data_IF_529930658691
#
_entry.id   IF_529930658691
#
_cell.length_a   1.000
_cell.length_b   1.000
_cell.length_c   1.000
_cell.angle_alpha   90.00
_cell.angle_beta   90.00
_cell.angle_gamma   90.00
#
_symmetry.space_group_name_H-M   'P 1'
#
loop_
_entity.id
_entity.type
_entity.pdbx_description
1 polymer ?
#
# COMPACT_ATOMS: atom_id res chain seq x y z
N UNK A 1 -25.99 11.48 -10.07
CA UNK A 1 -26.42 10.46 -10.97
C UNK A 1 -27.14 9.63 -10.61
N UNK A 2 -28.12 9.16 -11.14
CA UNK A 2 -29.33 8.34 -11.04
C UNK A 2 -28.68 6.84 -11.47
N UNK A 3 -28.40 5.71 -10.48
CA UNK A 3 -28.13 4.65 -10.17
C UNK A 3 -28.86 4.04 -10.79
N UNK A 4 -29.14 2.66 -11.56
CA UNK A 4 -30.11 1.69 -11.82
C UNK A 4 -30.22 0.91 -10.54
N UNK A 5 -30.98 -0.12 -10.49
CA UNK A 5 -31.44 -1.25 -9.76
C UNK A 5 -30.66 -2.17 -10.32
N UNK A 6 -30.22 -2.31 -9.11
CA UNK A 6 -28.79 -3.55 -9.12
C UNK A 6 -28.58 -4.53 -8.09
N UNK A 7 -28.05 -5.54 -8.08
CA UNK A 7 -27.56 -6.73 -6.84
C UNK A 7 -26.46 -7.05 -7.44
N UNK A 8 -25.26 -6.59 -6.06
CA UNK A 8 -24.12 -7.71 -6.14
C UNK A 8 -23.95 -8.39 -5.35
N UNK A 9 -22.50 -9.14 -4.99
CA UNK A 9 -22.00 -9.71 -4.34
C UNK A 9 -20.67 -9.54 -4.06
N UNK A 10 -20.58 -8.77 -3.06
CA UNK A 10 -19.40 -7.86 -2.31
C UNK A 10 -18.94 -9.22 -1.37
N UNK A 11 -17.19 -9.15 -1.66
CA UNK A 11 -16.48 -10.09 -0.51
C UNK A 11 -16.32 -9.22 0.57
N UNK A 12 -16.13 -9.32 1.24
CA UNK A 12 -15.41 -8.49 2.79
C UNK A 12 -14.09 -8.90 3.39
N UNK A 13 -14.05 -10.35 2.85
CA UNK A 13 -12.37 -10.91 3.20
C UNK A 13 -11.26 -10.52 2.66
N UNK A 14 -10.51 -10.61 2.75
CA UNK A 14 -9.10 -10.12 2.11
C UNK A 14 -9.04 -10.74 0.86
N UNK A 15 -8.81 -11.93 0.78
CA UNK A 15 -8.95 -12.92 -0.20
C UNK A 15 -9.93 -12.98 -1.40
N UNK A 16 -9.33 -12.64 -2.84
CA UNK A 16 -9.75 -12.78 -3.47
C UNK A 16 -10.30 -13.98 -4.22
N UNK A 17 -11.66 -13.92 -4.44
CA UNK A 17 -13.05 -15.46 -3.84
C UNK A 17 -12.97 -16.25 -5.54
N UNK A 18 -12.72 -15.65 -6.47
CA UNK A 18 -13.25 -16.45 -8.41
C UNK A 18 -12.16 -16.77 -9.13
N UNK A 19 -11.73 -17.83 -8.74
CA UNK A 19 -10.25 -18.67 -9.62
C UNK A 19 -10.64 -18.81 -11.05
N UNK A 20 -9.70 -18.61 -11.94
CA UNK A 20 -9.87 -18.37 -13.17
C UNK A 20 -9.51 -19.60 -13.67
N UNK A 21 -10.17 -21.10 -13.25
CA UNK A 21 -9.95 -22.26 -13.70
C UNK A 21 -11.36 -22.41 -14.15
N UNK A 22 -11.31 -23.19 -15.70
CA UNK A 22 -12.27 -23.49 -16.59
C UNK A 22 -13.45 -25.02 -16.07
N UNK A 23 -14.42 -24.67 -16.70
CA UNK A 23 -15.09 -24.23 -16.81
C UNK A 23 -16.70 -24.15 -15.98
N UNK A 24 -17.52 -23.77 -15.19
CA UNK A 24 -18.59 -23.88 -14.56
C UNK A 24 -19.12 -22.82 -13.67
N UNK A 25 -19.68 -21.44 -14.32
CA UNK A 25 -20.45 -20.40 -14.66
C UNK A 25 -19.16 -19.42 -13.52
N UNK A 26 -18.84 -18.38 -14.09
CA UNK A 26 -18.39 -17.26 -13.44
C UNK A 26 -19.74 -16.22 -12.48
N UNK A 27 -19.10 -16.01 -11.51
CA UNK A 27 -19.61 -15.44 -10.32
C UNK A 27 -18.78 -13.63 -10.24
N UNK A 28 -20.14 -12.95 -10.53
CA UNK A 28 -19.43 -11.22 -10.76
C UNK A 28 -18.85 -11.06 -9.08
N UNK A 29 -18.23 -11.35 -8.56
CA UNK A 29 -17.84 -10.92 -7.11
C UNK A 29 -16.89 -9.65 -6.96
N UNK A 30 -17.44 -8.37 -6.50
CA UNK A 30 -16.52 -7.75 -5.91
C UNK A 30 -15.59 -7.62 -4.84
N UNK A 31 -14.67 -7.70 -5.14
CA UNK A 31 -13.12 -7.60 -3.65
C UNK A 31 -12.14 -6.19 -3.54
N UNK A 32 -12.19 -6.43 -2.64
CA UNK A 32 -10.75 -5.43 -2.48
C UNK A 32 -9.31 -5.70 -3.23
N UNK A 33 -9.45 -6.89 -3.55
CA UNK A 33 -8.21 -7.17 -3.38
C UNK A 33 -8.29 -8.23 -5.18
N UNK A 34 -7.54 -8.11 -6.45
CA UNK A 34 -7.44 -9.63 -7.10
C UNK A 34 -6.02 -10.01 -7.25
N UNK A 35 -6.43 -10.69 -7.94
CA UNK A 35 -4.96 -11.72 -7.89
C UNK A 35 -4.67 -12.46 -9.78
N UNK A 36 -3.38 -12.48 -10.50
CA UNK A 36 -3.51 -13.19 -11.44
C UNK A 36 -3.98 -14.63 -11.59
N UNK A 37 -4.57 -15.24 -10.95
CA UNK A 37 -5.27 -16.59 -10.42
C UNK A 37 -6.62 -16.30 -10.14
N UNK A 38 -7.44 -15.10 -10.10
CA UNK A 38 -8.53 -14.78 -9.89
C UNK A 38 -9.31 -13.64 -10.92
N UNK A 39 -10.41 -13.71 -11.07
CA UNK A 39 -11.57 -13.03 -11.96
C UNK A 39 -12.33 -12.17 -11.40
N UNK A 40 -12.11 -11.61 -9.78
CA UNK A 40 -13.26 -10.67 -9.10
C UNK A 40 -12.95 -9.59 -9.97
N UNK A 41 -13.84 -8.31 -9.60
CA UNK A 41 -14.13 -7.36 -9.93
C UNK A 41 -13.45 -6.73 -8.91
N UNK A 42 -12.46 -5.94 -9.51
CA UNK A 42 -11.52 -4.84 -8.26
C UNK A 42 -12.24 -3.31 -8.06
N UNK A 43 -12.66 -3.14 -6.87
CA UNK A 43 -13.28 -2.08 -6.39
C UNK A 43 -12.17 -1.37 -5.44
N UNK A 44 -12.02 -0.12 -5.09
CA UNK A 44 -11.44 0.60 -4.43
C UNK A 44 -11.34 0.22 -3.08
N UNK A 45 -9.94 0.06 -2.06
CA UNK A 45 -10.69 -0.44 -0.56
C UNK A 45 -11.24 0.31 0.28
N UNK A 46 -11.61 -0.24 1.42
CA UNK A 46 -12.50 0.59 2.51
C UNK A 46 -11.86 1.93 2.48
N UNK A 47 -10.37 1.43 3.32
CA UNK A 47 -9.37 2.32 3.61
C UNK A 47 -9.83 4.08 2.36
N UNK A 48 -9.46 4.10 1.35
CA UNK A 48 -9.35 4.92 0.71
C UNK A 48 -10.83 5.56 0.35
N UNK A 49 -11.72 4.91 0.84
CA UNK A 49 -13.14 5.53 0.87
C UNK A 49 -13.76 5.69 2.13
N UNK A 50 -13.40 5.61 3.03
CA UNK A 50 -12.96 6.06 4.19
C UNK A 50 -12.24 7.07 4.83
N UNK A 51 -12.65 7.83 5.58
CA UNK A 51 -11.58 9.14 6.13
C UNK A 51 -10.82 8.86 7.25
N UNK A 52 -9.79 8.04 7.12
CA UNK A 52 -9.10 7.20 8.08
C UNK A 52 -7.83 8.26 8.26
N UNK A 53 -7.27 7.93 7.12
CA UNK A 53 -6.16 8.78 6.06
C UNK A 53 -6.43 9.26 4.70
N UNK A 54 -6.54 10.30 4.28
CA UNK A 54 -6.72 11.11 2.83
C UNK A 54 -5.58 11.33 2.41
N UNK A 55 -5.38 10.95 1.07
CA UNK A 55 -4.28 11.31 0.02
C UNK A 55 -3.62 12.92 0.42
N UNK A 56 -4.64 13.63 0.55
CA UNK A 56 -4.32 14.83 0.15
C UNK A 56 -3.48 15.47 2.00
N UNK A 57 -3.77 14.99 2.51
CA UNK A 57 -3.31 15.16 3.89
C UNK A 57 -1.69 14.35 3.85
N UNK A 58 -1.20 13.32 3.25
CA UNK A 58 -0.01 12.63 2.85
C UNK A 58 1.11 14.01 2.24
N UNK A 59 0.22 14.61 1.13
CA UNK A 59 0.56 15.16 0.14
C UNK A 59 1.12 16.76 0.82
N UNK A 60 0.53 17.22 1.81
CA UNK A 60 0.59 17.95 2.64
C UNK A 60 1.80 17.92 3.58
N UNK A 61 1.77 16.81 3.94
CA UNK A 61 2.86 16.24 5.24
C UNK A 61 3.77 15.21 4.75
N UNK A 62 4.85 15.01 3.82
CA UNK A 62 5.74 14.72 3.31
C UNK A 62 7.41 14.88 4.20
N UNK A 63 6.75 15.27 5.53
CA UNK A 63 8.42 15.24 6.16
C UNK A 63 9.08 16.73 5.49
N UNK A 64 10.45 16.21 6.25
CA UNK A 64 11.54 17.29 5.56
C UNK A 64 12.07 17.21 3.82
N UNK A 65 12.74 18.14 3.76
CA UNK A 65 12.81 18.46 2.37
C UNK A 65 14.37 17.06 1.87
N UNK A 66 13.44 16.43 0.61
CA UNK A 66 14.52 15.59 -0.23
C UNK A 66 15.91 15.17 0.51
N UNK A 67 17.04 16.10 0.44
CA UNK A 67 18.32 16.33 1.21
C UNK A 67 17.97 16.04 2.23
N UNK A 68 17.18 16.45 3.12
CA UNK A 68 17.52 16.10 4.71
C UNK A 68 16.75 15.14 5.08
N UNK A 69 15.98 13.88 3.72
CA UNK A 69 15.77 12.37 4.37
C UNK A 69 16.06 11.88 4.71
N UNK A 70 16.33 10.35 5.14
CA UNK A 70 17.08 9.90 6.09
C UNK A 70 17.08 8.41 4.44
N UNK A 71 18.57 8.01 3.94
CA UNK A 71 18.50 7.37 2.95
C UNK A 71 18.84 5.78 3.18
N UNK A 72 18.42 5.66 4.28
CA UNK A 72 17.98 4.17 4.74
C UNK A 72 16.84 3.87 4.21
N UNK A 73 16.57 2.47 3.74
CA UNK A 73 15.31 2.65 3.39
C UNK A 73 14.36 1.92 4.88
N UNK A 74 13.33 2.17 4.54
CA UNK A 74 12.16 2.22 5.34
C UNK A 74 11.11 0.92 5.20
N UNK A 75 10.70 0.57 6.58
CA UNK A 75 9.71 -0.44 6.71
C UNK A 75 9.08 -0.68 7.79
N UNK A 76 8.01 -0.34 8.23
CA UNK A 76 7.04 -0.72 10.11
C UNK A 76 5.81 -1.46 9.27
N UNK A 77 5.49 -2.72 9.89
CA UNK A 77 4.16 -3.63 9.97
C UNK A 77 3.94 -4.64 10.73
N UNK A 78 3.06 -5.58 10.25
CA UNK A 78 2.83 -6.63 10.79
C UNK A 78 3.74 -7.99 9.82
N UNK A 79 3.55 -8.98 11.06
CA UNK A 79 3.86 -10.58 10.21
C UNK A 79 2.85 -11.10 9.66
N UNK A 80 2.04 -10.42 8.16
CA UNK A 80 1.03 -10.83 7.65
C UNK A 80 1.98 -11.90 7.13
N UNK A 81 2.78 -12.09 6.31
CA UNK A 81 3.50 -13.05 5.52
C UNK A 81 5.03 -13.17 5.82
N UNK A 82 5.14 -14.32 5.17
CA UNK A 82 6.92 -15.10 5.29
C UNK A 82 7.50 -14.31 4.69
N UNK A 83 7.66 -13.36 3.78
CA UNK A 83 8.19 -12.62 2.74
C UNK A 83 8.61 -10.80 4.10
N UNK A 84 7.88 -10.74 5.12
CA UNK A 84 8.01 -10.13 5.73
C UNK A 84 9.08 -10.22 7.10
N UNK A 85 8.49 -11.41 7.40
CA UNK A 85 9.73 -12.12 8.29
C UNK A 85 11.26 -11.86 7.88
N UNK A 86 11.15 -12.49 6.42
CA UNK A 86 12.57 -12.43 6.11
C UNK A 86 13.37 -10.94 5.18
N UNK A 87 12.31 -9.73 5.33
CA UNK A 87 12.68 -8.56 5.20
C UNK A 87 13.33 -8.37 6.35
N UNK A 88 12.87 -9.01 7.64
CA UNK A 88 13.44 -7.98 9.25
C UNK A 88 14.44 -8.72 9.31
N UNK A 89 14.55 -9.74 8.94
CA UNK A 89 15.73 -10.73 8.95
C UNK A 89 17.25 -9.73 7.92
N UNK A 90 16.75 -9.24 6.96
CA UNK A 90 17.54 -8.50 5.80
C UNK A 90 17.76 -7.67 6.52
N UNK A 91 16.99 -6.83 7.20
CA UNK A 91 17.58 -5.52 8.19
C UNK A 91 18.10 -5.57 9.08
N UNK A 92 18.11 -6.75 9.96
CA UNK A 92 18.96 -6.93 10.76
C UNK A 92 20.69 -7.33 10.48
N UNK A 93 20.26 -8.07 8.91
CA UNK A 93 21.72 -7.87 8.49
C UNK A 93 22.15 -7.08 7.82
N UNK A 94 21.40 -5.79 7.52
CA UNK A 94 21.74 -5.11 7.10
C UNK A 94 21.91 -3.85 7.09
N UNK A 95 21.68 -3.39 8.38
CA UNK A 95 20.94 -2.33 9.21
C UNK A 95 21.34 -0.84 8.52
N UNK A 96 22.50 -0.79 8.00
CA UNK A 96 22.47 0.14 7.32
C UNK A 96 22.16 1.07 5.72
N UNK A 97 21.79 0.13 5.48
CA UNK A 97 20.70 -0.03 3.83
C UNK A 97 18.76 -0.18 4.54
N UNK A 98 18.96 -0.41 5.44
CA UNK A 98 17.38 -1.32 5.76
C UNK A 98 17.02 -1.42 6.84
N UNK A 99 16.17 -0.43 7.56
CA UNK A 99 15.36 -0.44 8.59
C UNK A 99 13.97 -1.14 8.45
N UNK A 100 13.61 -1.86 9.02
CA UNK A 100 12.58 -2.55 8.85
C UNK A 100 12.23 -3.53 10.01
N UNK A 101 11.63 -3.55 10.89
CA UNK A 101 10.75 -3.90 12.30
C UNK A 101 9.54 -4.02 12.32
N UNK A 102 8.77 -4.90 13.12
CA UNK A 102 7.37 -5.44 13.55
C UNK A 102 7.01 -4.67 14.60
N UNK A 103 6.20 -3.75 13.91
CA UNK A 103 4.66 -3.69 14.83
C UNK A 103 3.94 -4.13 16.03
N UNK A 104 3.66 -5.49 15.53
CA UNK A 104 2.70 -6.62 16.35
C UNK A 104 3.37 -8.20 15.51
N UNK A 105 3.25 -8.99 16.36
CA UNK A 105 2.67 -10.10 15.86
C UNK A 105 1.59 -11.05 15.96
N UNK A 106 0.75 -11.57 14.57
CA UNK A 106 -0.25 -12.10 14.80
C UNK A 106 -0.71 -13.39 13.94
N UNK A 107 0.59 -13.66 13.35
CA UNK A 107 -0.08 -14.98 12.44
C UNK A 107 1.06 -16.11 12.53
N UNK A 108 2.01 -15.38 12.94
CA UNK A 108 3.72 -16.41 13.19
C UNK A 108 4.01 -15.82 14.77
N UNK A 109 4.94 -16.88 14.78
CA UNK A 109 5.07 -16.93 16.53
C UNK A 109 6.38 -16.05 16.36
N UNK A 110 6.40 -15.29 17.33
CA UNK A 110 7.10 -14.07 17.68
C UNK A 110 8.47 -14.95 18.09
N UNK A 111 10.23 -14.62 17.54
CA UNK A 111 11.39 -14.92 18.25
C UNK A 111 11.61 -13.72 17.78
N UNK A 112 11.87 -12.85 19.23
CA UNK A 112 12.77 -11.80 19.42
C UNK A 112 14.57 -12.01 19.04
N UNK A 113 14.88 -13.33 19.25
CA UNK A 113 16.44 -13.82 18.37
C UNK A 113 16.65 -13.46 16.96
N UNK A 114 15.74 -13.98 16.55
CA UNK A 114 15.56 -13.95 14.98
C UNK A 114 14.79 -12.47 14.84
N UNK A 115 13.91 -11.65 14.96
CA UNK A 115 12.93 -10.24 14.56
C UNK A 115 13.41 -9.49 15.43
N UNK A 116 13.78 -9.47 16.48
CA UNK A 116 14.27 -8.37 17.18
C UNK A 116 13.18 -8.23 18.02
N UNK A 117 12.94 -6.92 18.85
CA UNK A 117 11.91 -6.32 19.86
C UNK A 117 10.66 -5.77 18.74
N UNK A 118 9.60 -5.58 19.17
CA UNK A 118 8.66 -4.60 18.98
C UNK A 118 8.76 -3.71 18.90
N UNK A 119 8.29 -2.63 17.61
CA UNK A 119 9.13 -1.28 17.60
C UNK A 119 7.48 -0.84 17.81
N UNK A 120 7.42 0.24 18.58
CA UNK A 120 5.94 1.31 18.75
C UNK A 120 5.84 1.66 16.74
N UNK A 121 4.11 1.77 16.97
CA UNK A 121 3.53 2.48 15.61
C UNK A 121 4.28 3.77 15.29
N UNK A 122 4.84 4.21 14.30
CA UNK A 122 5.23 5.30 13.37
C UNK A 122 3.78 5.65 12.81
N UNK A 123 3.83 7.13 13.24
CA UNK A 123 2.97 7.82 12.32
C UNK A 123 3.35 7.72 10.24
N UNK A 124 2.18 7.62 9.68
CA UNK A 124 2.45 7.36 8.73
C UNK A 124 3.22 8.41 7.96
N UNK A 125 2.87 9.69 8.48
CA UNK A 125 3.61 10.83 7.72
C UNK A 125 5.45 10.99 8.27
N UNK A 126 5.61 9.92 9.54
CA UNK A 126 7.14 10.21 9.81
C UNK A 126 7.89 8.85 8.55
N UNK A 127 6.96 8.31 8.44
CA UNK A 127 7.58 7.48 6.96
C UNK A 127 8.42 8.42 6.04
N UNK A 128 7.79 9.13 5.60
CA UNK A 128 8.24 10.42 4.33
C UNK A 128 10.12 11.05 5.14
N UNK A 129 10.26 10.98 6.35
CA UNK A 129 11.33 11.26 7.15
C UNK A 129 12.50 10.36 6.19
N UNK A 130 12.26 9.03 5.39
CA UNK A 130 13.05 8.11 4.73
C UNK A 130 13.05 8.15 3.05
N UNK A 131 13.78 8.09 2.42
CA UNK A 131 13.91 8.81 1.30
C UNK A 131 13.26 7.24 0.26
N UNK A 132 13.15 6.16 1.03
CA UNK A 132 13.26 5.06 0.55
C UNK A 132 12.18 3.83 1.10
N UNK A 133 10.98 4.02 0.51
CA UNK A 133 9.93 3.02 1.54
C UNK A 133 9.81 1.77 0.38
N UNK A 134 9.85 0.47 1.15
CA UNK A 134 9.90 -0.59 0.87
C UNK A 134 8.58 -1.22 0.92
N UNK A 135 7.88 -1.54 0.05
CA UNK A 135 6.26 -1.92 0.15
C UNK A 135 6.29 -3.99 -0.36
N UNK A 136 6.22 -4.30 1.22
CA UNK A 136 6.04 -5.85 0.81
C UNK A 136 4.80 -6.38 0.91
N UNK A 137 3.71 -6.87 0.49
CA UNK A 137 2.59 -7.27 0.31
C UNK A 137 2.23 -8.04 1.99
N UNK A 138 1.37 -7.95 2.24
CA UNK A 138 0.26 -8.41 3.42
C UNK A 138 0.05 -10.19 3.46
N UNK A 139 -1.21 -9.99 3.50
CA UNK A 139 -2.12 -11.06 3.31
C UNK A 139 -2.69 -11.50 1.94
N UNK A 140 -2.70 -10.15 1.52
CA UNK A 140 -2.97 -9.82 -0.27
C UNK A 140 -2.26 -8.24 -0.08
N UNK A 141 -2.47 -7.56 -1.21
CA UNK A 141 -1.87 -5.97 -1.84
C UNK A 141 -1.95 -5.56 -0.66
N UNK A 142 -0.79 -4.94 -0.10
CA UNK A 142 -0.67 -4.21 0.48
C UNK A 142 -1.38 -2.66 -0.01
N UNK A 143 -2.53 -2.21 0.92
CA UNK A 143 -2.82 -1.33 0.98
C UNK A 143 -2.54 -0.18 1.09
N UNK A 144 -1.11 0.11 2.04
CA UNK A 144 -0.55 1.47 2.04
C UNK A 144 0.13 1.40 0.48
N UNK A 145 -0.26 1.15 -0.19
CA UNK A 145 1.02 1.65 -1.51
C UNK A 145 0.39 2.99 -2.23
N UNK A 146 -1.31 3.10 -2.18
CA UNK A 146 -1.67 4.36 -2.79
C UNK A 146 -1.35 5.35 -1.76
N UNK A 147 -0.94 5.47 -0.87
CA UNK A 147 -0.72 6.70 0.01
C UNK A 147 0.96 6.64 0.85
N UNK A 148 1.74 5.31 -0.32
CA UNK A 148 3.64 5.49 0.04
C UNK A 148 3.28 6.38 -1.21
N UNK A 149 2.74 6.26 -2.51
CA UNK A 149 2.79 6.65 -3.86
C UNK A 149 2.57 8.41 -3.55
N UNK A 150 1.46 8.52 -2.61
CA UNK A 150 1.35 9.88 -2.58
C UNK A 150 2.31 11.15 -2.21
N UNK A 151 3.27 9.81 -1.03
CA UNK A 151 4.40 10.89 -0.29
C UNK A 151 5.44 11.52 -1.79
N UNK A 152 6.61 11.65 -1.40
CA UNK A 152 7.41 12.38 -1.60
C UNK A 152 8.55 11.85 -1.90
N UNK A 153 8.79 10.14 -1.53
CA UNK A 153 9.47 9.06 -1.17
C UNK A 153 9.44 7.98 -1.89
N UNK A 154 10.73 7.16 -2.21
CA UNK A 154 10.94 6.44 -3.49
C UNK A 154 10.33 5.25 -2.93
N UNK A 155 9.13 4.81 -3.64
CA UNK A 155 8.53 3.53 -3.33
C UNK A 155 9.58 2.26 -4.07
N UNK A 156 9.42 1.38 -3.43
CA UNK A 156 10.19 0.15 -4.01
C UNK A 156 9.16 -1.16 -3.86
N UNK A 157 8.43 -1.31 -4.79
CA UNK A 157 7.31 -2.63 -4.73
C UNK A 157 7.36 -3.83 -4.99
N UNK A 158 7.21 -5.24 -4.52
CA UNK A 158 7.32 -6.46 -4.82
C UNK A 158 6.93 -6.66 -5.86
N UNK A 159 7.23 -7.51 -6.29
CA UNK A 159 6.41 -7.96 -7.47
C UNK A 159 5.62 -9.18 -6.93
N UNK A 160 4.74 -9.04 -7.51
CA UNK A 160 3.29 -9.92 -6.61
C UNK A 160 2.43 -9.94 -7.56
N UNK A 161 1.53 -11.42 -7.64
CA UNK A 161 0.37 -12.01 -8.14
C UNK A 161 -0.82 -11.18 -7.12
N UNK A 162 -0.79 -10.47 -6.54
CA UNK A 162 -1.78 -9.33 -6.04
C UNK A 162 -1.87 -7.90 -6.24
N UNK A 163 -2.76 -7.82 -7.09
CA UNK A 163 -3.31 -6.49 -7.33
C UNK A 163 -4.37 -5.76 -6.80
N UNK A 164 -4.28 -4.34 -6.84
CA UNK A 164 -5.48 -3.28 -6.53
C UNK A 164 -6.33 -2.61 -7.86
N UNK A 165 -7.24 -2.09 -7.67
CA UNK A 165 -7.87 -1.23 -8.72
C UNK A 165 -7.01 -0.58 -9.91
N UNK A 166 -5.97 -0.04 -9.23
CA UNK A 166 -5.16 0.82 -10.05
C UNK A 166 -3.53 0.37 -10.64
N UNK A 167 -3.62 -0.75 -9.65
CA UNK A 167 -1.95 -0.93 -9.91
C UNK A 167 -1.85 -1.33 -11.45
N UNK A 168 -2.75 -1.56 -12.59
CA UNK A 168 -2.50 -1.36 -13.81
C UNK A 168 -2.43 -0.39 -14.41
N UNK A 169 -2.19 0.67 -13.91
CA UNK A 169 -2.17 2.21 -14.24
C UNK A 169 -0.57 2.48 -13.72
N UNK A 170 -0.13 1.34 -13.34
CA UNK A 170 1.52 1.52 -12.34
C UNK A 170 2.45 0.68 -13.00
N UNK A 171 3.83 1.34 -13.51
CA UNK A 171 4.50 1.27 -15.10
C UNK A 171 6.33 1.32 -13.69
N UNK A 172 6.66 -0.39 -13.48
CA UNK A 172 7.69 -0.20 -13.40
C UNK A 172 8.94 0.45 -13.74
N UNK A 173 9.68 0.92 -13.32
CA UNK A 173 11.03 1.96 -13.01
C UNK A 173 10.43 3.46 -13.72
N UNK A 174 9.40 3.66 -13.37
CA UNK A 174 8.68 4.83 -13.52
C UNK A 174 7.92 5.72 -12.41
N UNK A 175 7.15 4.77 -12.16
CA UNK A 175 6.56 5.06 -10.78
C UNK A 175 6.85 4.33 -9.20
N UNK A 176 7.20 2.68 -9.77
CA UNK A 176 8.38 2.48 -8.23
C UNK A 176 9.26 1.71 -9.15
N UNK A 177 10.57 1.35 -7.76
CA UNK A 177 11.47 0.26 -8.58
C UNK A 177 10.79 -1.11 -8.00
N UNK A 178 10.89 -1.88 -9.11
CA UNK A 178 10.54 -3.09 -9.00
C UNK A 178 11.49 -3.95 -8.00
N UNK A 179 11.07 -4.98 -7.16
CA UNK A 179 11.87 -6.07 -6.57
C UNK A 179 11.11 -7.47 -6.91
N UNK A 180 12.13 -8.74 -6.69
CA UNK A 180 11.23 -10.03 -6.87
C UNK A 180 10.52 -10.21 -5.37
N UNK A 181 10.15 -11.26 -5.88
CA UNK A 181 8.43 -11.96 -5.12
C UNK A 181 9.33 -12.49 -3.61
N UNK A 182 10.49 -12.63 -3.45
CA UNK A 182 11.19 -13.53 -2.98
C UNK A 182 12.56 -12.61 -2.49
N UNK A 183 12.65 -11.74 -2.75
CA UNK A 183 13.29 -10.45 -1.80
C UNK A 183 14.74 -10.85 -1.99
N UNK A 184 15.13 -11.66 -3.20
CA UNK A 184 16.47 -11.91 -3.73
C UNK A 184 17.63 -10.49 -4.83
N UNK A 185 16.51 -9.32 -4.70
CA UNK A 185 17.52 -8.41 -5.68
C UNK A 185 17.09 -7.31 -4.67
N UNK A 186 16.61 -7.21 -3.08
CA UNK A 186 16.09 -5.86 -2.81
C UNK A 186 17.21 -5.00 -2.59
N UNK A 187 18.27 -5.73 -1.70
CA UNK A 187 19.19 -4.81 -1.32
C UNK A 187 19.78 -3.95 -2.23
N UNK A 188 20.08 -5.17 -3.22
CA UNK A 188 20.85 -4.76 -4.20
C UNK A 188 19.90 -3.50 -4.69
N UNK A 189 18.39 -3.20 -4.89
CA UNK A 189 17.14 -2.25 -5.71
C UNK A 189 18.01 -1.33 -5.13
N UNK A 190 17.84 -1.36 -3.39
CA UNK A 190 18.04 -0.71 -2.43
C UNK A 190 19.47 0.70 -2.74
N UNK A 191 20.62 -0.30 -2.82
CA UNK A 191 21.99 0.27 -3.35
C UNK A 191 21.78 0.83 -4.47
N UNK A 192 21.22 0.48 -5.89
CA UNK A 192 20.94 1.14 -7.11
C UNK A 192 20.21 2.38 -6.94
N UNK A 193 18.89 2.85 -5.84
CA UNK A 193 18.42 3.60 -5.60
C UNK A 193 19.23 4.74 -4.47
N UNK A 194 19.90 4.10 -4.02
CA UNK A 194 20.63 5.47 -3.32
C UNK A 194 22.10 6.22 -4.32
N UNK A 195 22.30 5.37 -4.80
CA UNK A 195 23.54 5.90 -5.83
C UNK A 195 23.31 6.64 -6.91
N UNK A 196 22.14 6.73 -7.26
CA UNK A 196 21.54 7.19 -8.73
C UNK A 196 20.60 8.79 -8.35
N UNK A 197 20.73 9.35 -7.25
CA UNK A 197 19.62 10.39 -6.74
C UNK A 197 18.31 10.75 -7.29
N UNK A 198 17.40 9.70 -6.58
CA UNK A 198 16.30 9.43 -7.46
C UNK A 198 15.23 10.59 -6.56
N UNK A 199 15.74 11.48 -6.82
CA UNK A 199 14.59 13.43 -6.49
C UNK A 199 13.78 13.13 -7.40
N UNK A 200 13.90 13.06 -8.79
CA UNK A 200 13.02 13.53 -9.83
C UNK A 200 12.14 12.20 -9.80
N UNK A 201 12.79 10.66 -9.41
CA UNK A 201 11.86 9.66 -9.47
C UNK A 201 10.47 10.15 -8.10
N UNK A 202 11.04 10.23 -7.55
CA UNK A 202 9.99 10.64 -6.49
C UNK A 202 9.15 11.45 -6.60
N UNK A 203 9.52 12.87 -6.93
CA UNK A 203 8.17 13.94 -7.89
C UNK A 203 7.77 13.19 -8.37
N UNK A 204 7.69 12.02 -9.15
CA UNK A 204 6.86 11.56 -10.65
C UNK A 204 5.35 10.57 -9.54
N UNK A 205 6.05 10.45 -7.96
CA UNK A 205 5.03 9.71 -7.88
C UNK A 205 4.00 10.64 -6.84
N UNK A 206 4.04 11.82 -6.99
CA UNK A 206 3.73 12.86 -6.39
C UNK A 206 3.11 13.53 -7.59
N UNK A 207 2.34 12.26 -8.40
CA UNK A 207 1.26 13.10 -9.38
C UNK A 207 -0.03 14.72 -9.19
N UNK A 208 0.28 15.57 -9.74
CA UNK A 208 -0.72 16.73 -9.61
C UNK A 208 -1.87 15.67 -10.04
N UNK A 209 -3.11 16.08 -9.45
CA UNK A 209 -4.35 15.60 -9.86
C UNK A 209 -4.67 16.40 -11.21
N UNK A 210 -4.56 15.71 -12.23
CA UNK A 210 -4.82 16.33 -13.46
C UNK A 210 -6.46 15.57 -14.12
N UNK A 211 -7.13 16.69 -13.91
CA UNK A 211 -8.38 16.87 -14.48
C UNK A 211 -8.47 16.54 -15.75
N UNK A 212 -9.02 14.91 -16.09
CA UNK A 212 -9.21 14.24 -17.19
C UNK A 212 -10.09 15.39 -18.17
N UNK A 213 -10.34 15.12 -19.59
CA UNK A 213 -11.51 15.72 -19.98
C UNK A 213 -12.43 15.52 -20.05
N UNK A 214 -13.43 16.13 -19.56
CA UNK A 214 -15.16 15.80 -19.47
C UNK A 214 -14.81 15.67 -18.03
N UNK A 215 -14.02 15.40 -17.12
CA UNK A 215 -13.77 15.48 -15.66
C UNK A 215 -14.64 17.03 -14.78
N UNK A 216 -15.59 17.32 -14.97
CA UNK A 216 -16.22 18.44 -13.80
C UNK A 216 -16.36 18.16 -12.24
N UNK A 217 -15.56 19.21 -11.69
CA UNK A 217 -15.27 19.57 -10.23
C UNK A 217 -16.89 19.31 -9.71
N UNK A 218 -17.11 18.24 -9.08
CA UNK A 218 -18.38 18.02 -8.77
C UNK A 218 -17.74 18.30 -7.38
N UNK A 219 -18.91 19.61 -6.83
CA UNK A 219 -19.38 20.25 -5.47
C UNK A 219 -19.61 19.16 -4.54
N UNK A 220 -18.49 18.97 -3.42
CA UNK A 220 -18.75 18.61 -2.52
C UNK A 220 -19.99 19.02 -1.83
N UNK A 221 -21.22 18.17 -1.28
CA UNK A 221 -22.22 18.23 -0.70
C UNK A 221 -21.91 18.89 0.54
N UNK A 222 -22.89 19.81 1.00
CA UNK A 222 -22.33 20.49 2.33
C UNK A 222 -22.75 19.58 3.49
N UNK A 223 -21.75 18.92 4.33
CA UNK A 223 -21.98 17.67 5.13
C UNK A 223 -23.22 17.63 6.37
N UNK A 224 -24.38 17.36 5.61
CA UNK A 224 -25.77 17.75 6.82
C UNK A 224 -26.15 16.53 5.90
N UNK A 225 -25.84 15.68 4.94
CA UNK A 225 -26.80 14.53 4.03
C UNK A 225 -26.66 13.13 4.65
N UNK A 226 -25.96 12.89 5.53
CA UNK A 226 -25.14 11.59 5.98
C UNK A 226 -25.78 12.07 7.80
N UNK A 227 -26.87 11.76 8.04
CA UNK A 227 -27.57 11.60 9.38
C UNK A 227 -26.60 9.84 9.93
N UNK A 228 -25.29 9.77 9.81
CA UNK A 228 -25.15 8.52 10.43
C UNK A 228 -25.32 8.69 12.30
N UNK A 229 -26.65 8.64 12.46
CA UNK A 229 -26.73 8.31 13.74
C UNK A 229 -26.67 6.96 14.11
N UNK A 230 -25.43 6.33 14.63
CA UNK A 230 -25.21 5.15 15.47
C UNK A 230 -25.74 5.33 16.50
N UNK A 231 -27.40 4.79 16.59
CA UNK A 231 -27.87 4.47 17.89
C UNK A 231 -27.11 3.09 18.73
N UNK A 232 -26.09 3.31 19.00
CA UNK A 232 -25.48 2.45 19.75
C UNK A 232 -25.80 2.83 21.95
N UNK A 233 -26.78 2.31 21.97
CA UNK A 233 -27.17 1.85 23.02
C UNK A 233 -26.30 1.23 24.01
N UNK A 234 -25.83 2.13 25.31
CA UNK A 234 -24.59 1.19 25.89
C UNK A 234 -25.79 0.00 26.47
N UNK A 235 -25.38 -1.05 26.37
CA UNK A 235 -26.25 -1.76 27.41
C UNK A 235 -25.07 -2.31 28.67
#
# INVERSE_FOLDING_TARGET
>A
VKVPDVEFFVNLGDWPLEKRKPPEKLHPIFSWCGSNDTRDIVMPTYDLTEVSLDMMSVQANTGPPWEQKNETAFWRGRDSRKERLELVKLSRAQPHLLDAAFTNFFFFKHDEALYGPLVKHVSFFDFFKFKYQVNVDGTVAAYRLPYLLAGDSVVLKQDSPYYEHFYSNLQPWQHYIPFRSDLSDLLDKIRWAREHDQEEYARLQVTEAKVREGMERVGQPKDDLFPCNCHRSKV
#
